data_IF_253911445061
#
_entry.id   IF_253911445061
#
_cell.length_a   1.000
_cell.length_b   1.000
_cell.length_c   1.000
_cell.angle_alpha   90.00
_cell.angle_beta   90.00
_cell.angle_gamma   90.00
#
_symmetry.space_group_name_H-M   'P 1'
#
loop_
_entity.id
_entity.type
_entity.pdbx_description
1 polymer ?
#
# COMPACT_ATOMS: atom_id res chain seq x y z
N UNK A 1 17.97 5.44 -6.64
CA UNK A 1 16.13 5.42 -6.92
C UNK A 1 15.97 3.96 -6.59
N UNK A 2 14.54 3.21 -5.79
CA UNK A 2 14.31 1.99 -5.60
C UNK A 2 13.74 1.64 -6.76
N UNK A 3 14.01 0.25 -7.22
CA UNK A 3 13.36 -0.07 -8.30
C UNK A 3 12.95 -2.20 -7.88
N UNK A 4 11.89 -2.06 -8.99
CA UNK A 4 11.39 -2.98 -8.51
C UNK A 4 10.70 -3.17 -9.66
N UNK A 5 9.89 -4.88 -10.34
CA UNK A 5 9.25 -5.26 -11.49
C UNK A 5 8.45 -6.25 -10.69
N UNK A 6 8.14 -6.49 -8.88
CA UNK A 6 7.17 -7.71 -9.20
C UNK A 6 6.75 -6.97 -7.40
N UNK A 7 5.31 -7.49 -6.82
CA UNK A 7 5.05 -6.83 -5.84
C UNK A 7 5.74 -7.24 -4.73
N UNK A 8 6.11 -8.40 -4.79
CA UNK A 8 7.09 -9.02 -3.81
C UNK A 8 8.29 -8.27 -3.45
N UNK A 9 8.89 -7.47 -4.80
CA UNK A 9 9.78 -6.33 -4.41
C UNK A 9 9.61 -5.31 -3.70
N UNK A 10 8.60 -4.84 -4.42
CA UNK A 10 8.09 -3.42 -4.19
C UNK A 10 7.96 -3.40 -2.29
N UNK A 11 6.91 -4.74 -1.80
CA UNK A 11 6.40 -5.05 -0.29
C UNK A 11 7.98 -4.98 0.09
N UNK A 12 9.07 -5.08 -0.42
CA UNK A 12 10.26 -5.96 0.51
C UNK A 12 10.79 -4.54 0.66
N UNK A 13 10.55 -3.40 0.04
CA UNK A 13 11.22 -2.00 -0.21
C UNK A 13 10.06 -1.29 0.71
N UNK A 14 8.75 -1.49 1.44
CA UNK A 14 8.12 -0.59 2.12
C UNK A 14 8.97 -0.44 3.34
N UNK A 15 9.39 -1.58 4.41
CA UNK A 15 10.00 -0.97 5.11
C UNK A 15 11.01 0.13 5.56
N UNK A 16 12.14 0.09 4.28
CA UNK A 16 12.85 0.96 3.91
C UNK A 16 12.17 2.12 3.65
N UNK A 17 11.31 2.04 2.58
CA UNK A 17 10.51 3.76 2.67
C UNK A 17 9.90 4.57 3.63
N UNK A 18 9.21 3.65 4.40
CA UNK A 18 8.60 4.27 5.68
C UNK A 18 9.32 5.47 6.21
N UNK A 19 8.33 6.14 6.41
CA UNK A 19 8.83 7.09 6.85
C UNK A 19 8.01 7.50 8.43
N UNK A 20 8.83 7.64 9.54
CA UNK A 20 8.00 6.92 11.22
C UNK A 20 7.52 8.79 11.56
N UNK A 21 7.94 9.13 10.87
CA UNK A 21 7.60 10.92 11.21
C UNK A 21 6.07 11.39 10.64
N UNK A 22 5.78 10.88 9.68
CA UNK A 22 4.50 10.71 8.83
C UNK A 22 3.77 9.99 9.36
N UNK A 23 3.95 8.68 10.07
CA UNK A 23 3.23 8.13 10.92
C UNK A 23 2.73 8.25 12.04
N UNK A 24 3.26 9.45 13.00
CA UNK A 24 3.01 10.04 14.37
C UNK A 24 1.48 9.61 13.89
N UNK A 25 0.82 9.12 15.49
CA UNK A 25 -0.62 8.98 15.76
C UNK A 25 -1.60 8.13 14.63
N UNK A 26 -0.76 7.32 14.08
CA UNK A 26 -1.38 6.42 12.97
C UNK A 26 -1.38 5.40 13.52
N UNK A 27 -2.63 4.51 13.60
CA UNK A 27 -2.97 3.05 14.27
C UNK A 27 -4.13 2.57 13.68
N UNK A 28 -3.09 1.74 12.02
CA UNK A 28 -3.84 1.09 11.02
C UNK A 28 -3.59 0.17 10.68
N UNK A 29 -4.03 -0.87 10.02
CA UNK A 29 -3.97 -2.03 9.20
C UNK A 29 -4.27 -1.67 7.76
N UNK A 30 -3.42 -1.75 6.91
CA UNK A 30 -3.94 -1.35 5.40
C UNK A 30 -3.30 -3.33 4.86
N UNK A 31 -4.65 -3.39 4.60
CA UNK A 31 -4.64 -4.90 3.49
C UNK A 31 -4.37 -4.66 2.25
N UNK A 32 -3.83 -5.21 1.65
CA UNK A 32 -3.37 -5.35 -0.14
C UNK A 32 -4.05 -6.94 -0.26
N UNK A 33 -4.94 -6.38 -1.14
CA UNK A 33 -5.54 -7.65 -1.97
C UNK A 33 -5.64 -7.19 -3.66
N UNK A 34 -4.21 -7.78 -3.84
CA UNK A 34 -3.70 -7.21 -5.43
C UNK A 34 -3.81 -8.58 -6.17
N UNK A 35 -4.57 -8.40 -7.42
CA UNK A 35 -4.85 -9.02 -8.56
C UNK A 35 -4.36 -9.45 -9.30
N UNK A 36 -3.71 -10.45 -10.31
CA UNK A 36 -3.02 -11.13 -11.15
C UNK A 36 -1.76 -12.04 -11.05
N UNK A 37 -0.96 -12.26 -11.74
CA UNK A 37 -0.18 -13.69 -11.40
C UNK A 37 1.00 -13.31 -10.51
N UNK A 38 1.34 -11.82 -10.64
CA UNK A 38 1.95 -11.52 -9.34
C UNK A 38 1.55 -10.40 -8.63
N UNK A 39 0.31 -10.50 -8.24
CA UNK A 39 -0.42 -10.11 -6.79
C UNK A 39 -0.38 -11.04 -5.52
N UNK A 40 -0.95 -10.47 -4.71
CA UNK A 40 -0.79 -10.90 -3.42
C UNK A 40 -1.72 -10.83 -2.35
N UNK A 41 -1.66 -10.91 -1.27
CA UNK A 41 -2.29 -10.21 -0.11
C UNK A 41 -1.04 -10.31 0.98
N UNK A 42 -1.05 -8.47 1.77
CA UNK A 42 -0.81 -8.69 2.52
C UNK A 42 -0.98 -7.81 3.15
N UNK A 43 -0.90 -7.37 4.74
CA UNK A 43 -1.10 -6.91 5.99
C UNK A 43 -0.03 -6.02 6.20
N UNK A 44 -0.06 -4.73 6.38
CA UNK A 44 0.42 -3.83 6.41
C UNK A 44 -0.30 -3.01 7.63
N UNK A 45 0.63 -3.53 9.32
CA UNK A 45 0.36 -2.94 10.62
C UNK A 45 0.90 -1.32 10.81
N UNK A 46 0.68 -0.30 10.72
CA UNK A 46 1.21 0.38 11.32
C UNK A 46 0.61 1.18 12.49
N UNK A 47 1.71 0.89 13.57
CA UNK A 47 1.26 1.31 14.74
C UNK A 47 2.65 1.94 15.70
N UNK A 48 2.77 2.71 16.59
CA UNK A 48 3.89 3.47 17.32
C UNK A 48 4.72 3.66 16.50
N UNK A 49 4.72 4.39 14.96
CA UNK A 49 5.63 5.14 14.27
C UNK A 49 6.72 3.50 13.76
N UNK A 50 5.60 2.25 13.75
CA UNK A 50 6.54 1.58 13.22
C UNK A 50 5.33 0.49 12.17
N UNK A 51 6.05 -0.08 11.22
CA UNK A 51 5.53 -0.64 10.61
C UNK A 51 5.76 -2.26 10.23
N UNK A 52 4.55 -2.91 10.64
CA UNK A 52 5.04 -4.28 10.02
C UNK A 52 4.65 -5.25 9.08
N UNK A 53 4.96 -5.98 8.23
CA UNK A 53 4.46 -6.43 7.07
C UNK A 53 4.15 -7.78 7.27
N UNK A 54 2.83 -8.61 7.03
CA UNK A 54 2.63 -9.81 7.01
C UNK A 54 1.92 -10.17 5.67
N UNK A 55 2.33 -11.58 5.22
CA UNK A 55 1.68 -12.17 4.14
C UNK A 55 0.08 -12.64 4.22
N UNK A 56 -0.64 -12.28 3.99
CA UNK A 56 -2.10 -13.18 3.92
C UNK A 56 -3.57 -11.98 4.19
N UNK A 57 -4.35 -12.36 4.75
CA UNK A 57 -5.12 -11.70 4.99
C UNK A 57 -5.63 -11.71 6.58
N UNK A 58 -5.56 -10.00 6.69
CA UNK A 58 -6.14 -9.32 8.06
C UNK A 58 -7.39 -9.77 8.33
N UNK A 59 -8.17 -10.02 9.68
CA UNK A 59 -9.56 -10.49 10.14
C UNK A 59 -10.24 -9.25 10.54
N UNK A 60 -9.74 -8.16 10.13
CA UNK A 60 -10.00 -7.02 10.80
C UNK A 60 -9.27 -5.19 9.98
N UNK A 61 -9.12 -5.24 8.84
CA UNK A 61 -8.14 -4.44 8.33
C UNK A 61 -9.20 -3.00 8.46
N UNK A 62 -8.48 -1.95 8.64
CA UNK A 62 -8.62 -0.36 9.12
C UNK A 62 -9.29 -0.39 7.93
N UNK A 63 -8.40 -0.29 6.38
CA UNK A 63 -8.94 -0.61 5.29
C UNK A 63 -7.93 -1.36 3.49
N UNK A 64 -9.22 -1.53 2.99
CA UNK A 64 -8.50 -2.65 1.86
C UNK A 64 -8.57 -1.89 0.78
N UNK A 65 -7.15 -2.45 0.23
CA UNK A 65 -6.89 -1.63 -1.09
C UNK A 65 -6.97 -3.09 -2.36
N UNK A 66 -7.79 -2.42 -2.90
CA UNK A 66 -7.68 -3.47 -4.17
C UNK A 66 -7.69 -3.48 -5.69
N UNK A 67 -6.76 -3.81 -6.45
CA UNK A 67 -6.13 -3.67 -7.36
C UNK A 67 -5.55 -4.42 -8.09
N UNK A 68 -4.99 -4.85 -9.25
CA UNK A 68 -4.10 -5.37 -10.24
C UNK A 68 -2.26 -5.15 -9.59
N UNK A 69 -1.83 -6.38 -10.14
CA UNK A 69 -0.45 -5.99 -9.79
C UNK A 69 0.20 -5.15 -10.77
N UNK A 70 0.18 -4.70 -11.75
CA UNK A 70 0.35 -3.96 -12.60
C UNK A 70 0.05 -2.89 -12.30
N UNK A 71 -1.22 -2.14 -11.99
CA UNK A 71 -1.89 -1.37 -11.31
C UNK A 71 -1.31 -0.30 -10.48
N UNK A 72 -0.94 -1.53 -9.47
CA UNK A 72 -0.35 -1.22 -8.09
C UNK A 72 1.13 -0.78 -8.50
N UNK A 73 2.10 -1.27 -9.30
CA UNK A 73 3.36 -1.41 -9.28
C UNK A 73 3.03 0.26 -10.41
N UNK A 74 2.40 0.67 -11.10
CA UNK A 74 2.40 1.90 -12.26
C UNK A 74 2.39 2.74 -10.90
N UNK A 75 1.62 2.72 -9.94
CA UNK A 75 1.11 3.82 -9.09
C UNK A 75 2.66 4.51 -8.26
N UNK A 76 3.07 3.29 -7.81
CA UNK A 76 4.56 3.56 -7.03
C UNK A 76 5.37 4.01 -8.07
N UNK A 77 5.55 3.58 -9.59
CA UNK A 77 6.33 4.33 -10.28
C UNK A 77 5.61 5.95 -11.06
N UNK A 78 4.96 6.24 -10.07
CA UNK A 78 4.04 7.60 -11.14
C UNK A 78 3.83 7.32 -12.21
N UNK A 79 3.64 6.51 -12.95
CA UNK A 79 3.15 6.27 -14.46
C UNK A 79 1.27 5.95 -14.36
N UNK A 80 0.87 6.03 -12.85
CA UNK A 80 -0.54 5.60 -13.02
C UNK A 80 -1.20 6.63 -11.98
N UNK A 81 -2.57 7.27 -11.66
CA UNK A 81 -3.08 7.73 -10.71
C UNK A 81 -4.24 6.97 -9.75
N UNK A 82 -4.13 6.66 -8.66
CA UNK A 82 -4.64 5.74 -7.65
C UNK A 82 -6.20 6.40 -8.19
N UNK A 83 -6.00 8.02 -7.90
CA UNK A 83 -7.44 8.62 -8.29
C UNK A 83 -7.79 8.09 -9.59
N UNK A 84 -7.51 8.14 -10.53
CA UNK A 84 -7.61 7.90 -12.17
C UNK A 84 -8.34 6.37 -12.17
N UNK A 85 -8.11 5.34 -11.35
CA UNK A 85 -7.69 4.57 -11.39
C UNK A 85 -9.14 3.98 -10.19
N UNK A 86 -9.77 4.59 -9.40
CA UNK A 86 -10.79 4.57 -8.85
C UNK A 86 -12.09 4.75 -9.32
N UNK A 87 -11.61 6.27 -10.23
CA UNK A 87 -13.18 6.72 -11.02
C UNK A 87 -12.99 5.67 -12.02
N UNK A 88 -12.46 4.82 -12.51
CA UNK A 88 -12.45 4.22 -13.88
C UNK A 88 -12.80 2.68 -12.73
N UNK A 89 -12.82 2.41 -11.75
CA UNK A 89 -12.97 1.14 -11.02
C UNK A 89 -12.24 0.09 -11.32
N UNK A 90 -10.86 0.32 -11.86
CA UNK A 90 -10.04 -0.61 -11.26
C UNK A 90 -9.10 -0.34 -10.41
N UNK A 91 -9.35 0.54 -9.52
CA UNK A 91 -8.72 0.67 -8.23
C UNK A 91 -10.00 0.52 -7.08
N UNK A 92 -10.26 -0.25 -6.31
CA UNK A 92 -11.07 -0.57 -4.73
C UNK A 92 -10.60 0.43 -3.64
N UNK A 93 -11.00 1.19 -2.74
CA UNK A 93 -10.85 1.18 -1.18
C UNK A 93 -12.06 0.76 -0.36
N UNK A 94 -11.52 0.17 0.64
CA UNK A 94 -12.86 -0.06 1.54
C UNK A 94 -12.69 0.02 2.54
N UNK A 95 -13.29 1.07 3.39
CA UNK A 95 -12.79 1.07 4.95
C UNK A 95 -12.56 2.52 4.96
N UNK A 96 -11.26 2.96 6.04
CA UNK A 96 -11.57 3.84 6.05
C UNK A 96 -10.33 4.99 5.21
N UNK A 97 -11.03 6.00 4.75
CA UNK A 97 -10.37 7.20 3.50
C UNK A 97 -8.93 7.62 3.88
N UNK A 98 -9.41 7.78 5.59
CA UNK A 98 -8.32 8.59 6.40
C UNK A 98 -6.97 7.96 6.15
N UNK A 99 -7.11 6.47 6.46
CA UNK A 99 -5.96 5.73 6.87
C UNK A 99 -5.42 5.48 5.20
N UNK A 100 -6.19 4.83 4.16
CA UNK A 100 -5.59 5.05 3.25
C UNK A 100 -4.89 6.23 2.19
N UNK A 101 -5.19 7.89 2.72
CA UNK A 101 -4.87 8.62 2.84
C UNK A 101 -3.56 8.88 3.47
N UNK A 102 -3.31 8.35 4.66
CA UNK A 102 -2.02 8.56 5.62
C UNK A 102 -1.22 7.68 4.92
N UNK A 103 -1.34 6.46 4.32
CA UNK A 103 -0.75 5.70 4.06
C UNK A 103 0.21 5.98 2.99
N UNK A 104 -0.46 7.04 1.88
CA UNK A 104 0.37 7.61 0.76
C UNK A 104 0.96 7.93 1.21
N UNK A 105 0.84 8.63 2.42
CA UNK A 105 2.25 9.52 2.85
C UNK A 105 3.52 9.16 3.66
N UNK A 106 3.12 7.81 4.56
CA UNK A 106 3.89 7.09 5.56
C UNK A 106 5.30 6.41 4.32
N UNK A 107 5.30 6.40 2.76
CA UNK A 107 6.03 5.86 2.18
C UNK A 107 6.08 6.67 1.64
N UNK A 108 7.31 6.88 1.33
CA UNK A 108 8.80 8.17 0.51
C UNK A 108 9.33 7.04 -0.70
N UNK A 109 9.14 6.93 -1.43
CA UNK A 109 9.94 6.12 -2.52
C UNK A 109 10.77 7.30 -3.59
N UNK A 110 11.14 8.39 -3.00
CA UNK A 110 12.08 9.55 -3.64
C UNK A 110 13.11 9.27 -3.61
N UNK A 111 14.01 9.41 -4.37
CA UNK A 111 15.72 9.68 -3.73
C UNK A 111 15.76 11.24 -3.14
#
# INVERSE_FOLDING_TARGET
MPSFSTLDELVALYPDAFDPAEAEGMDAVIQLDIDGDDGGRYALTIRDQEMDVSEGMHDDPTVTVRTSAENWLDIHRGEASAMSLMMTGQLTIEGSMSAATKFQNVLDFSD
#
